data_IF_178631325511
#
_entry.id   IF_178631325511
#
_cell.length_a   1.000
_cell.length_b   1.000
_cell.length_c   1.000
_cell.angle_alpha   90.00
_cell.angle_beta   90.00
_cell.angle_gamma   90.00
#
_symmetry.space_group_name_H-M   'P 1'
#
loop_
_entity.id
_entity.type
_entity.pdbx_description
1 polymer ?
#
# COMPACT_ATOMS: atom_id res chain seq x y z
N UNK A 1 -46.41 12.46 -31.28
CA UNK A 1 -45.41 11.36 -30.65
C UNK A 1 -44.47 11.78 -30.45
N UNK A 2 -43.73 12.23 -30.13
CA UNK A 2 -42.24 12.11 -29.33
C UNK A 2 -42.34 12.76 -28.06
N UNK A 3 -43.01 13.14 -27.43
CA UNK A 3 -43.41 13.24 -25.77
C UNK A 3 -43.23 11.36 -24.88
N UNK A 4 -43.30 10.47 -25.53
CA UNK A 4 -43.52 9.33 -25.17
C UNK A 4 -42.46 8.61 -24.82
N UNK A 5 -41.38 8.77 -25.73
CA UNK A 5 -40.05 8.61 -26.29
C UNK A 5 -39.42 8.90 -24.86
N UNK A 6 -39.17 10.39 -24.31
CA UNK A 6 -38.07 11.09 -23.51
C UNK A 6 -38.82 10.94 -21.90
N UNK A 7 -39.90 10.49 -22.13
CA UNK A 7 -40.25 9.98 -20.25
C UNK A 7 -39.35 8.57 -19.88
N UNK A 8 -39.27 7.81 -21.35
CA UNK A 8 -39.11 6.37 -20.93
C UNK A 8 -37.46 6.42 -20.80
N UNK A 9 -36.62 7.74 -21.52
CA UNK A 9 -35.30 7.75 -21.50
C UNK A 9 -34.67 8.13 -20.11
N UNK A 10 -35.75 8.90 -19.47
CA UNK A 10 -35.52 9.42 -18.02
C UNK A 10 -35.60 8.63 -17.03
N UNK A 11 -36.22 7.85 -16.97
CA UNK A 11 -36.17 6.49 -15.98
C UNK A 11 -35.21 5.45 -15.65
N UNK A 12 -34.51 5.20 -17.24
CA UNK A 12 -33.24 4.31 -17.36
C UNK A 12 -31.81 4.55 -17.05
N UNK A 13 -31.76 5.96 -16.74
CA UNK A 13 -30.84 6.78 -16.27
C UNK A 13 -30.05 6.47 -14.51
N UNK A 14 -30.46 6.66 -13.79
CA UNK A 14 -30.53 6.24 -12.43
C UNK A 14 -30.30 4.60 -12.04
N UNK A 15 -30.90 3.38 -12.69
CA UNK A 15 -30.70 2.30 -12.55
C UNK A 15 -29.19 1.99 -13.42
N UNK A 16 -28.85 2.62 -14.27
CA UNK A 16 -27.29 2.45 -14.55
C UNK A 16 -26.15 2.87 -13.89
N UNK A 17 -26.21 4.00 -12.55
CA UNK A 17 -25.38 4.42 -12.14
C UNK A 17 -25.45 3.52 -10.71
N UNK A 18 -26.33 2.37 -10.16
CA UNK A 18 -26.01 2.10 -8.81
C UNK A 18 -25.25 0.72 -9.19
N UNK A 19 -24.35 0.61 -9.65
CA UNK A 19 -23.66 -0.42 -10.51
C UNK A 19 -22.44 0.08 -9.16
N UNK A 20 -22.70 -1.61 -8.21
CA UNK A 20 -21.82 -1.69 -7.14
C UNK A 20 -20.61 -1.55 -8.14
N UNK A 21 -19.57 -1.60 -7.12
CA UNK A 21 -18.04 -1.80 -7.75
C UNK A 21 -18.42 -2.96 -7.88
N UNK A 22 -17.47 -3.73 -9.18
CA UNK A 22 -17.32 -4.79 -9.25
C UNK A 22 -16.62 -5.85 -9.32
N UNK A 23 -16.56 -6.18 -7.82
CA UNK A 23 -15.63 -7.52 -7.40
C UNK A 23 -15.39 -8.09 -8.55
N UNK A 24 -14.78 -8.15 -8.65
CA UNK A 24 -13.60 -9.16 -10.20
C UNK A 24 -13.57 -10.79 -9.28
N UNK A 25 -14.22 -11.63 -9.07
CA UNK A 25 -13.84 -12.83 -8.19
C UNK A 25 -13.60 -13.52 -9.43
N UNK A 26 -12.53 -13.90 -9.96
CA UNK A 26 -11.86 -14.78 -10.61
C UNK A 26 -11.76 -16.28 -9.83
N UNK A 27 -12.86 -16.86 -9.75
CA UNK A 27 -12.70 -18.33 -9.46
C UNK A 27 -13.82 -18.90 -10.52
N UNK A 28 -13.16 -19.20 -11.65
CA UNK A 28 -13.19 -19.97 -12.46
C UNK A 28 -11.62 -21.00 -12.68
N UNK A 29 -11.77 -21.71 -11.99
CA UNK A 29 -10.68 -22.80 -12.60
C UNK A 29 -10.85 -23.80 -13.54
N UNK A 30 -10.31 -22.86 -15.04
CA UNK A 30 -10.33 -23.58 -16.47
C UNK A 30 -9.70 -25.11 -16.02
N UNK A 31 -10.48 -25.82 -16.84
CA UNK A 31 -9.97 -27.67 -16.41
C UNK A 31 -9.42 -27.56 -17.88
N UNK A 32 -8.49 -26.74 -18.10
CA UNK A 32 -6.90 -26.86 -19.29
C UNK A 32 -5.75 -26.91 -18.65
N UNK A 33 -4.94 -27.29 -19.57
CA UNK A 33 -3.80 -27.92 -18.81
C UNK A 33 -2.69 -26.46 -18.39
N UNK A 34 -3.69 -25.32 -18.54
CA UNK A 34 -3.30 -24.06 -17.80
C UNK A 34 -3.83 -23.97 -16.35
N UNK A 35 -3.27 -24.37 -15.46
CA UNK A 35 -4.01 -23.87 -14.27
C UNK A 35 -3.49 -23.04 -13.87
N UNK A 36 -3.78 -21.55 -14.42
CA UNK A 36 -3.43 -20.28 -13.77
C UNK A 36 -4.01 -20.56 -12.47
N UNK A 37 -3.33 -20.60 -11.14
CA UNK A 37 -3.15 -20.23 -10.17
C UNK A 37 -3.36 -18.77 -9.75
N UNK A 38 -4.83 -18.21 -9.45
CA UNK A 38 -4.82 -16.80 -8.66
C UNK A 38 -3.80 -16.17 -7.65
N UNK A 39 -3.05 -15.54 -7.46
CA UNK A 39 -2.21 -15.58 -6.14
C UNK A 39 -2.77 -14.68 -5.39
N UNK A 40 -3.15 -14.14 -4.57
CA UNK A 40 -3.52 -13.01 -3.88
C UNK A 40 -2.56 -12.66 -3.26
N UNK A 41 -2.04 -10.89 -3.30
CA UNK A 41 -1.11 -11.01 -2.30
C UNK A 41 -1.54 -10.38 -0.87
N UNK A 42 -0.66 -10.97 0.20
CA UNK A 42 -1.08 -11.02 1.38
C UNK A 42 -1.33 -9.58 1.78
N UNK A 43 -2.26 -9.26 3.14
CA UNK A 43 -1.83 -8.25 3.66
C UNK A 43 -0.47 -7.65 4.69
N UNK A 44 -0.21 -6.31 4.34
CA UNK A 44 1.04 -5.90 4.97
C UNK A 44 0.94 -5.93 6.51
N UNK A 45 2.05 -6.27 7.14
CA UNK A 45 2.20 -6.36 8.68
C UNK A 45 2.04 -4.87 9.17
N UNK A 46 1.55 -4.72 10.27
CA UNK A 46 1.63 -3.52 10.68
C UNK A 46 3.07 -2.72 11.15
N UNK A 47 3.86 -1.79 10.98
CA UNK A 47 4.69 -1.59 10.54
C UNK A 47 4.82 -1.03 12.35
N UNK A 48 6.40 -1.01 12.79
CA UNK A 48 6.58 -0.64 14.08
C UNK A 48 7.76 0.31 13.76
N UNK A 49 7.59 1.10 14.15
CA UNK A 49 9.46 2.27 14.00
C UNK A 49 9.61 2.28 15.62
N UNK A 50 11.49 2.55 15.31
CA UNK A 50 12.26 3.64 16.32
C UNK A 50 12.63 4.20 15.71
N UNK A 51 13.07 5.80 16.41
CA UNK A 51 13.82 6.31 16.71
C UNK A 51 15.53 6.16 16.68
N UNK A 52 16.27 6.24 16.17
CA UNK A 52 17.74 6.02 15.08
C UNK A 52 18.59 6.74 16.85
N UNK A 53 19.06 6.21 17.21
CA UNK A 53 19.92 6.41 18.62
C UNK A 53 21.77 6.13 18.15
N UNK A 54 22.74 7.22 18.69
CA UNK A 54 22.40 8.63 18.51
C UNK A 54 21.37 9.55 17.18
N UNK A 55 20.68 10.21 17.18
CA UNK A 55 20.04 11.02 16.06
C UNK A 55 21.18 11.25 15.40
N UNK A 56 21.33 11.41 14.20
CA UNK A 56 22.54 11.81 13.58
C UNK A 56 21.88 13.63 13.22
N UNK A 57 21.96 14.35 13.67
CA UNK A 57 21.91 15.95 13.46
C UNK A 57 20.49 16.64 13.35
N UNK A 58 20.01 17.36 13.94
CA UNK A 58 18.36 18.76 13.89
C UNK A 58 17.31 17.57 13.69
N UNK A 59 17.70 15.79 13.14
CA UNK A 59 16.38 15.38 12.49
C UNK A 59 16.23 13.78 12.96
N UNK A 60 15.37 13.60 13.46
CA UNK A 60 14.88 12.57 14.02
C UNK A 60 14.75 11.35 12.27
N UNK A 61 15.80 10.27 13.20
CA UNK A 61 15.43 9.17 11.79
C UNK A 61 14.52 8.12 12.72
N UNK A 62 13.74 7.79 11.73
CA UNK A 62 13.16 6.57 12.39
C UNK A 62 13.98 5.19 11.52
N UNK A 63 14.19 4.13 12.27
CA UNK A 63 14.42 2.71 11.75
C UNK A 63 12.11 2.27 11.59
N UNK A 64 11.89 1.73 10.96
CA UNK A 64 10.69 1.07 10.31
C UNK A 64 11.24 -0.49 10.29
N UNK A 65 10.35 -1.19 11.38
CA UNK A 65 10.21 -2.33 10.65
C UNK A 65 8.63 -3.45 10.75
N UNK A 66 8.94 -4.55 9.88
CA UNK A 66 7.68 -5.08 9.65
C UNK A 66 7.87 -6.51 9.58
N UNK A 67 6.92 -6.88 9.84
CA UNK A 67 6.79 -8.85 8.98
C UNK A 67 6.84 -9.14 7.90
N UNK A 68 7.56 -10.00 7.06
CA UNK A 68 7.17 -10.09 5.94
C UNK A 68 6.32 -10.47 4.88
N UNK A 69 5.58 -9.81 4.15
CA UNK A 69 4.59 -10.76 3.27
C UNK A 69 4.98 -11.70 2.66
N UNK A 70 4.49 -12.84 3.18
CA UNK A 70 5.15 -14.25 2.16
C UNK A 70 3.37 -14.81 1.57
N UNK A 71 3.80 -15.10 0.08
CA UNK A 71 2.57 -15.77 -0.75
C UNK A 71 2.52 -17.18 -0.13
N UNK A 72 1.20 -17.34 -0.83
CA UNK A 72 0.83 -19.07 -0.60
C UNK A 72 1.99 -20.01 -1.11
N UNK A 73 2.37 -20.98 -0.59
CA UNK A 73 3.64 -21.51 -1.08
C UNK A 73 5.05 -21.14 -0.67
N UNK A 74 5.47 -19.53 0.41
CA UNK A 74 6.24 -19.20 1.04
C UNK A 74 7.29 -18.18 0.41
N UNK A 75 6.57 -18.09 -0.65
CA UNK A 75 7.47 -16.89 -1.69
C UNK A 75 7.13 -15.21 -0.99
N UNK A 76 7.95 -14.63 -0.75
CA UNK A 76 7.81 -12.86 -0.68
C UNK A 76 7.21 -12.47 -1.69
N UNK A 77 6.69 -11.14 -0.95
CA UNK A 77 6.26 -10.42 -2.52
C UNK A 77 7.65 -9.65 -2.87
N UNK A 78 7.51 -8.98 -4.06
CA UNK A 78 8.39 -8.04 -5.12
C UNK A 78 9.04 -6.70 -4.23
N UNK A 79 8.46 -6.52 -3.19
CA UNK A 79 8.32 -5.02 -2.35
C UNK A 79 7.53 -4.50 -1.74
N UNK A 80 7.76 -3.30 -0.73
CA UNK A 80 6.40 -2.58 -0.42
C UNK A 80 6.31 -0.57 -0.93
N UNK A 81 5.50 -0.94 -1.04
CA UNK A 81 5.01 0.99 -0.61
C UNK A 81 4.97 1.05 0.78
N UNK A 82 6.08 2.18 1.17
CA UNK A 82 6.27 2.53 2.26
C UNK A 82 5.86 4.09 3.01
N UNK A 83 4.53 4.25 3.46
CA UNK A 83 4.03 5.85 3.24
C UNK A 83 3.97 6.23 4.53
N UNK A 84 3.56 7.52 4.87
CA UNK A 84 3.52 7.88 6.22
C UNK A 84 2.51 8.78 6.32
N UNK A 85 2.05 8.67 7.43
CA UNK A 85 0.54 9.41 7.98
C UNK A 85 1.15 10.35 8.99
N UNK A 86 1.08 11.95 8.36
CA UNK A 86 1.67 13.03 9.06
C UNK A 86 0.30 14.14 9.35
N UNK A 87 1.00 14.91 10.20
CA UNK A 87 -0.12 16.15 10.85
C UNK A 87 0.68 17.01 10.87
N UNK A 88 0.93 18.60 9.72
CA UNK A 88 1.25 19.26 9.13
C UNK A 88 1.19 20.26 9.70
N UNK A 89 1.03 20.34 11.15
CA UNK A 89 0.71 21.65 12.40
C UNK A 89 -0.87 21.60 12.13
N UNK A 90 -1.82 20.62 11.55
CA UNK A 90 -2.94 20.59 11.39
C UNK A 90 -3.58 19.54 12.17
N UNK A 91 -5.06 19.62 12.27
CA UNK A 91 -6.08 18.43 12.15
C UNK A 91 -5.72 17.74 11.53
N UNK A 92 -5.90 17.94 10.09
CA UNK A 92 -6.16 17.08 8.93
C UNK A 92 -4.72 16.26 8.63
N UNK A 93 -4.88 14.63 8.61
CA UNK A 93 -3.69 13.98 7.95
C UNK A 93 -3.53 14.01 6.92
N UNK A 94 -2.24 14.34 6.06
CA UNK A 94 -1.81 13.76 4.86
C UNK A 94 -1.26 12.10 4.91
N UNK A 95 -1.43 11.73 4.00
CA UNK A 95 -0.84 10.22 3.38
C UNK A 95 0.33 10.35 2.84
N UNK A 96 1.53 9.96 2.89
CA UNK A 96 2.32 10.71 1.55
C UNK A 96 3.73 9.44 1.38
N UNK A 97 4.77 9.36 0.63
CA UNK A 97 5.22 8.37 -0.01
C UNK A 97 6.73 8.58 1.11
N UNK A 98 7.40 7.52 1.68
CA UNK A 98 8.63 8.60 2.28
C UNK A 98 9.62 8.37 1.37
N UNK A 99 10.03 9.81 1.29
CA UNK A 99 10.87 10.46 0.03
C UNK A 99 11.98 10.78 0.52
N UNK A 100 12.58 10.32 1.26
CA UNK A 100 14.03 10.39 2.06
C UNK A 100 14.37 9.31 3.04
N UNK A 101 15.93 8.29 3.18
CA UNK A 101 16.42 7.64 3.82
C UNK A 101 16.24 5.99 2.83
N UNK A 102 16.56 4.80 3.57
CA UNK A 102 16.12 3.68 3.00
C UNK A 102 15.35 2.99 2.53
N UNK A 103 13.94 3.56 2.90
CA UNK A 103 12.43 3.77 2.56
C UNK A 103 12.27 3.84 1.18
N UNK A 104 13.03 4.87 0.58
CA UNK A 104 12.72 5.80 -0.36
C UNK A 104 12.79 4.40 -1.57
N UNK A 105 11.46 4.49 -2.21
CA UNK A 105 11.25 3.73 -3.27
C UNK A 105 11.91 3.45 -4.31
N UNK A 106 12.11 2.97 -5.54
CA UNK A 106 11.95 2.88 -6.67
C UNK A 106 10.82 2.71 -7.03
N UNK A 107 10.90 2.93 -9.02
CA UNK A 107 10.11 2.52 -10.01
C UNK A 107 10.17 1.22 -10.19
N UNK A 108 9.53 0.04 -9.95
CA UNK A 108 9.16 -1.59 -9.93
C UNK A 108 8.03 -2.11 -10.99
N UNK A 109 8.72 -2.05 -12.27
CA UNK A 109 7.43 -2.74 -13.37
C UNK A 109 6.80 -1.60 -13.56
N UNK A 110 6.91 0.05 -13.23
CA UNK A 110 5.79 0.87 -13.44
C UNK A 110 5.33 1.60 -12.28
N UNK A 111 5.21 1.12 -11.16
CA UNK A 111 5.07 1.00 -10.31
C UNK A 111 5.58 2.01 -9.44
N UNK A 112 5.43 3.20 -9.03
CA UNK A 112 6.98 4.38 -7.68
C UNK A 112 6.84 3.81 -6.94
N UNK A 113 7.53 4.38 -5.99
CA UNK A 113 7.97 4.20 -4.59
C UNK A 113 7.87 3.11 -4.27
N UNK A 114 8.32 1.89 -4.95
CA UNK A 114 8.47 0.81 -4.30
C UNK A 114 10.12 0.10 -3.50
N UNK A 115 10.06 0.50 -2.09
CA UNK A 115 10.97 -0.39 -1.41
C UNK A 115 11.08 -1.80 -1.95
N UNK A 116 12.33 -1.86 -2.75
CA UNK A 116 12.55 -3.69 -2.60
C UNK A 116 13.93 -3.86 -1.53
N UNK A 117 13.68 -4.97 -0.78
CA UNK A 117 14.33 -5.29 0.24
C UNK A 117 15.46 -6.15 -0.09
N UNK A 118 16.27 -5.71 0.74
CA UNK A 118 17.86 -6.45 0.18
C UNK A 118 17.69 -8.10 0.41
N UNK A 119 17.39 -8.19 1.36
CA UNK A 119 16.90 -9.86 1.38
C UNK A 119 15.37 -10.27 1.50
N UNK A 120 14.76 -10.22 -0.08
CA UNK A 120 12.83 -10.73 0.64
C UNK A 120 12.35 -11.86 1.38
N UNK A 121 13.49 -12.77 1.69
CA UNK A 121 13.12 -13.73 2.10
C UNK A 121 13.46 -13.61 3.69
N UNK A 122 14.27 -12.73 4.12
CA UNK A 122 14.16 -12.32 5.64
C UNK A 122 12.77 -12.18 6.60
N UNK A 123 12.39 -12.62 8.10
CA UNK A 123 11.47 -12.74 8.35
C UNK A 123 10.49 -11.27 8.82
N UNK A 124 11.78 -10.79 9.12
CA UNK A 124 11.35 -8.99 8.81
C UNK A 124 12.04 -8.27 7.89
N UNK A 125 10.98 -6.98 7.67
CA UNK A 125 11.69 -5.87 7.02
C UNK A 125 12.12 -4.79 7.63
N UNK A 126 13.00 -3.96 7.37
CA UNK A 126 13.34 -3.00 7.19
C UNK A 126 14.05 -1.71 6.90
N UNK A 127 13.63 -0.61 6.81
CA UNK A 127 13.93 0.83 6.15
C UNK A 127 14.42 1.78 6.89
N UNK A 128 14.73 2.64 6.93
CA UNK A 128 14.96 4.24 7.55
C UNK A 128 13.93 5.72 7.05
N UNK A 129 13.28 6.23 7.78
CA UNK A 129 12.78 7.66 6.92
C UNK A 129 13.76 8.80 7.57
N UNK A 130 14.48 9.22 7.17
CA UNK A 130 14.71 9.95 7.79
C UNK A 130 14.84 11.83 7.36
N UNK A 131 13.38 11.77 7.16
CA UNK A 131 12.65 12.96 6.93
C UNK A 131 11.18 13.07 7.65
N UNK A 132 11.29 12.40 8.95
CA UNK A 132 10.05 12.32 9.93
C UNK A 132 9.35 13.35 10.51
N UNK A 133 11.09 14.42 10.69
CA UNK A 133 10.56 15.60 11.93
C UNK A 133 9.97 16.69 11.16
N UNK A 134 10.02 17.09 10.02
CA UNK A 134 9.70 18.03 9.21
C UNK A 134 7.74 18.40 9.75
N UNK A 135 7.63 17.20 10.14
CA UNK A 135 5.55 17.41 9.77
C UNK A 135 5.07 16.66 11.17
N UNK A 136 5.50 16.61 12.39
CA UNK A 136 5.23 16.61 13.90
C UNK A 136 5.13 15.49 14.05
N UNK A 137 3.65 14.74 14.12
CA UNK A 137 3.32 13.53 14.84
C UNK A 137 2.92 12.38 13.27
N UNK A 138 3.31 11.35 13.25
CA UNK A 138 3.84 10.48 12.46
C UNK A 138 3.77 9.27 12.69
N UNK A 139 2.59 8.59 11.53
CA UNK A 139 2.30 6.88 11.81
C UNK A 139 2.85 6.26 9.98
N UNK A 140 3.46 5.11 10.40
CA UNK A 140 3.63 4.40 9.32
C UNK A 140 2.67 3.36 8.30
N UNK A 141 2.58 3.31 7.50
CA UNK A 141 1.50 1.97 6.58
C UNK A 141 2.42 1.38 5.65
N UNK A 142 2.32 0.26 5.16
CA UNK A 142 3.14 -0.54 4.41
C UNK A 142 2.26 -1.39 3.36
N UNK A 143 2.47 -1.19 1.95
CA UNK A 143 1.44 -2.20 1.39
C UNK A 143 2.20 -2.90 0.48
N UNK A 144 2.18 -3.91 0.40
CA UNK A 144 3.00 -4.98 -0.05
C UNK A 144 2.99 -5.09 -1.87
N UNK A 145 3.61 -5.21 -2.66
CA UNK A 145 3.89 -5.19 -3.86
C UNK A 145 4.21 -6.30 -4.30
N UNK A 146 3.79 -6.95 -5.72
CA UNK A 146 3.71 -8.44 -6.36
C UNK A 146 4.05 -7.99 -7.86
N UNK A 147 4.92 -7.99 -8.35
CA UNK A 147 5.35 -7.24 -9.80
C UNK A 147 4.53 -5.80 -10.16
N UNK A 148 3.52 -5.82 -10.46
CA UNK A 148 2.66 -4.51 -11.21
C UNK A 148 1.45 -4.85 -10.35
N UNK A 149 1.13 -5.76 -9.25
CA UNK A 149 -0.05 -5.72 -8.27
C UNK A 149 0.26 -4.96 -6.89
N UNK A 150 -0.84 -3.91 -6.29
CA UNK A 150 -0.83 -3.50 -5.22
C UNK A 150 -1.47 -4.91 -4.36
N UNK A 151 -1.04 -5.05 -3.50
CA UNK A 151 -1.85 -5.58 -2.21
C UNK A 151 -2.40 -4.74 -1.29
N UNK A 152 -3.36 -4.92 -0.37
CA UNK A 152 -4.23 -4.49 0.86
C UNK A 152 -3.14 -4.03 2.17
N UNK A 153 -3.29 -2.50 1.99
CA UNK A 153 -2.88 -1.71 2.72
C UNK A 153 -2.34 -2.61 4.14
N UNK A 154 -1.29 -2.44 5.33
CA UNK A 154 -1.87 -2.49 6.94
C UNK A 154 -2.19 -1.93 7.40
N UNK A 155 -2.81 -2.24 8.57
CA UNK A 155 -3.43 -1.12 9.64
C UNK A 155 -2.30 -0.03 10.01
N UNK A 156 -2.60 1.25 10.30
CA UNK A 156 -1.06 2.01 10.68
C UNK A 156 -0.31 1.79 12.14
N UNK A 157 0.69 2.24 11.80
CA UNK A 157 1.58 2.00 13.23
C UNK A 157 0.80 2.60 14.58
N UNK A 158 1.16 2.70 15.37
CA UNK A 158 0.92 3.97 16.41
C UNK A 158 2.12 4.97 16.03
N UNK A 159 1.68 6.04 16.72
CA UNK A 159 1.66 7.60 16.58
C UNK A 159 3.22 7.50 17.31
N UNK A 160 3.90 8.25 16.36
CA UNK A 160 5.69 8.60 16.97
C UNK A 160 6.15 10.10 16.57
N UNK A 161 6.74 10.89 17.91
CA UNK A 161 7.20 11.57 18.13
C UNK A 161 8.63 12.17 18.32
#
# INVERSE_FOLDING_TARGET
MFRRLAILALVLVPVLLAAQPASAAWAVSGTGPARGQAVVVPQGATPSATKATPAPTYLPVYTLTWSTAMLPGGRAVTGYQVQRIVWPNTAIARTEAVGAGTCTGTTVNGLPNVFVPANPTAPTQSCTDTNAYALGEVRYIVTPVLSRWVGPTSPPSPVYS
#
